data_IF_416475302153
#
_entry.id   IF_416475302153
#
_cell.length_a   1.000
_cell.length_b   1.000
_cell.length_c   1.000
_cell.angle_alpha   90.00
_cell.angle_beta   90.00
_cell.angle_gamma   90.00
#
_symmetry.space_group_name_H-M   'P 1'
#
loop_
_entity.id
_entity.type
_entity.pdbx_description
1 polymer ?
#
# COMPACT_ATOMS: atom_id res chain seq x y z
N UNK A 1 -4.63 9.02 -5.50
CA UNK A 1 -4.28 8.61 -5.87
C UNK A 1 -3.37 7.22 -5.33
N UNK A 2 -3.24 5.84 -6.09
CA UNK A 2 -2.88 4.80 -5.08
C UNK A 2 -2.08 3.89 -5.90
N UNK A 3 -1.34 2.96 -4.81
CA UNK A 3 -0.45 1.91 -5.85
C UNK A 3 -1.23 0.30 -4.90
N UNK A 4 -0.45 -0.40 -5.40
CA UNK A 4 -0.94 -1.93 -4.69
C UNK A 4 0.18 -2.95 -5.12
N UNK A 5 0.49 -3.39 -3.87
CA UNK A 5 1.57 -5.11 -4.31
C UNK A 5 0.93 -6.42 -3.74
N UNK A 6 0.52 -7.23 -4.08
CA UNK A 6 0.64 -8.46 -3.19
C UNK A 6 1.65 -9.40 -3.53
N UNK A 7 1.83 -10.29 -2.39
CA UNK A 7 3.14 -10.72 -1.84
C UNK A 7 2.30 -12.00 -1.55
N UNK A 8 1.98 -13.52 -2.22
CA UNK A 8 1.73 -14.22 -1.54
C UNK A 8 0.38 -14.29 -1.11
N UNK A 9 -0.36 -14.47 0.08
CA UNK A 9 -1.28 -14.19 0.70
C UNK A 9 -1.70 -12.92 1.33
N UNK A 10 -0.85 -11.85 1.06
CA UNK A 10 -1.03 -10.74 1.30
C UNK A 10 -0.76 -9.90 0.17
N UNK A 11 -1.50 -8.50 0.81
CA UNK A 11 -2.26 -7.44 0.00
C UNK A 11 -1.81 -5.98 0.73
N UNK A 12 -1.00 -5.07 0.48
CA UNK A 12 -0.58 -3.73 0.86
C UNK A 12 -1.21 -2.76 -0.42
N UNK A 13 -2.05 -1.90 0.11
CA UNK A 13 -2.85 -0.94 -0.49
C UNK A 13 -2.54 0.37 -0.30
N UNK A 14 -1.52 0.85 -0.81
CA UNK A 14 -0.92 2.48 -0.57
C UNK A 14 -1.75 3.65 -1.10
N UNK A 15 -2.48 4.60 -0.44
CA UNK A 15 -2.82 5.71 -0.75
C UNK A 15 -1.82 6.84 -0.79
N UNK A 16 -1.72 7.18 -1.42
CA UNK A 16 -0.57 8.92 -1.34
C UNK A 16 -1.34 9.70 -0.73
N UNK A 17 -2.62 9.94 -0.60
CA UNK A 17 -3.22 10.89 0.25
C UNK A 17 -3.83 10.40 1.50
N UNK A 18 -3.37 9.55 1.95
CA UNK A 18 -4.73 8.63 2.87
C UNK A 18 -3.75 7.32 3.61
N UNK A 19 -4.26 6.84 4.63
CA UNK A 19 -3.94 5.65 5.60
C UNK A 19 -3.38 4.43 3.92
N UNK A 20 -2.89 3.89 4.93
CA UNK A 20 -2.61 2.20 4.35
C UNK A 20 -3.13 1.04 4.68
N UNK A 21 -3.72 0.05 3.50
CA UNK A 21 -4.47 -0.60 4.14
C UNK A 21 -3.82 -2.16 3.79
N UNK A 22 -3.73 -3.43 4.73
CA UNK A 22 -3.13 -4.46 4.33
C UNK A 22 -3.96 -5.48 4.86
N UNK A 23 -4.62 -6.29 4.01
CA UNK A 23 -5.28 -7.19 3.60
C UNK A 23 -4.64 -8.87 3.89
N UNK A 24 -4.92 -9.85 4.21
CA UNK A 24 -4.71 -11.62 4.64
C UNK A 24 -6.18 -11.86 3.43
N UNK A 25 -5.32 -12.32 2.11
CA UNK A 25 -6.63 -12.67 0.88
C UNK A 25 -6.75 -14.26 1.68
N UNK A 26 -5.83 -14.85 2.28
CA UNK A 26 -6.13 -16.33 2.49
C UNK A 26 -7.17 -16.13 3.30
N UNK A 27 -7.53 -15.80 4.39
CA UNK A 27 -8.10 -15.68 5.17
C UNK A 27 -9.50 -14.76 5.19
N UNK A 28 -9.25 -13.88 4.62
CA UNK A 28 -10.46 -12.81 4.31
C UNK A 28 -10.39 -12.63 2.82
N UNK A 29 -10.86 -13.57 1.84
CA UNK A 29 -10.53 -12.81 0.46
C UNK A 29 -11.96 -11.57 0.31
N UNK A 30 -12.76 -11.27 0.87
CA UNK A 30 -13.19 -9.61 0.71
C UNK A 30 -12.69 -8.62 1.05
N UNK A 31 -11.47 -8.77 1.44
CA UNK A 31 -10.68 -7.34 1.99
C UNK A 31 -11.67 -6.84 3.22
N UNK A 32 -12.11 -7.57 4.35
CA UNK A 32 -13.08 -7.26 4.80
C UNK A 32 -12.38 -6.28 6.38
N UNK A 33 -11.42 -6.95 6.61
CA UNK A 33 -10.23 -6.58 7.86
C UNK A 33 -8.73 -5.98 7.58
N UNK A 34 -8.94 -4.85 7.91
CA UNK A 34 -7.97 -3.68 7.43
C UNK A 34 -6.76 -4.31 8.59
N UNK A 35 -5.33 -4.97 8.30
CA UNK A 35 -4.11 -4.95 9.40
C UNK A 35 -3.67 -4.10 9.17
N UNK A 36 -3.16 -2.95 8.77
CA UNK A 36 -2.29 -2.22 8.48
C UNK A 36 -1.51 -1.74 9.94
N UNK A 37 -2.16 -1.48 10.66
CA UNK A 37 -2.01 -1.03 12.24
C UNK A 37 -2.14 -2.05 13.23
N UNK A 38 -2.44 -3.12 12.83
CA UNK A 38 -2.35 -4.48 13.97
C UNK A 38 -0.39 -4.92 13.38
N UNK A 39 -0.30 -4.95 11.54
CA UNK A 39 0.92 -5.31 11.84
C UNK A 39 1.68 -4.88 10.82
N UNK A 40 2.57 -3.38 11.45
CA UNK A 40 3.50 -2.69 11.13
C UNK A 40 4.51 -3.18 10.25
N UNK A 41 4.83 -4.08 10.64
CA UNK A 41 6.28 -4.67 10.17
C UNK A 41 5.69 -5.12 8.78
N UNK A 42 4.80 -5.94 9.13
CA UNK A 42 4.43 -6.41 7.21
C UNK A 42 4.34 -5.26 6.09
N UNK A 43 3.97 -4.20 6.55
CA UNK A 43 3.36 -3.39 6.08
C UNK A 43 4.49 -2.73 5.15
N UNK A 44 5.15 -1.99 6.41
CA UNK A 44 6.64 -1.65 5.66
C UNK A 44 7.50 -2.52 5.04
N UNK A 45 6.89 -3.82 5.74
CA UNK A 45 7.99 -4.80 4.25
C UNK A 45 7.70 -5.00 2.69
N UNK A 46 6.19 -5.01 2.69
CA UNK A 46 5.86 -4.51 1.54
C UNK A 46 5.83 -3.33 0.85
N UNK A 47 5.62 -2.23 1.51
CA UNK A 47 5.98 -0.90 1.25
C UNK A 47 7.59 -0.84 0.57
N UNK A 48 8.36 -1.18 1.24
CA UNK A 48 9.53 -1.44 0.29
C UNK A 48 9.83 -1.92 -0.61
N UNK A 49 9.06 -3.06 -0.53
CA UNK A 49 9.41 -3.81 -2.15
C UNK A 49 8.36 -3.08 -3.26
N UNK A 50 7.20 -2.54 -2.92
CA UNK A 50 6.65 -1.80 -3.98
C UNK A 50 7.02 -0.40 -4.40
N UNK A 51 7.86 0.26 -3.53
CA UNK A 51 8.95 1.35 -3.67
C UNK A 51 9.67 0.75 -4.50
N UNK A 52 10.77 -0.14 -4.66
CA UNK A 52 11.75 -0.84 -5.52
C UNK A 52 11.01 -1.00 -6.75
N UNK A 53 10.05 -1.70 -6.38
CA UNK A 53 9.42 -1.92 -8.02
C UNK A 53 9.40 -0.90 -8.75
N UNK A 54 8.15 0.44 -8.30
CA UNK A 54 7.87 1.24 -8.78
C UNK A 54 9.34 2.61 -9.36
N UNK A 55 10.45 2.04 -8.65
CA UNK A 55 11.55 2.67 -9.02
C UNK A 55 11.89 2.49 -9.90
N UNK A 56 12.12 0.82 -10.13
CA UNK A 56 12.71 0.03 -11.09
C UNK A 56 12.09 0.16 -12.38
N UNK A 57 10.96 0.45 -12.69
CA UNK A 57 10.35 0.27 -13.67
C UNK A 57 10.22 1.86 -14.30
N UNK A 58 10.48 3.22 -13.47
CA UNK A 58 10.19 4.06 -13.53
C UNK A 58 8.86 4.88 -14.12
N UNK A 59 8.08 4.62 -12.44
CA UNK A 59 6.66 4.84 -12.67
C UNK A 59 6.36 6.12 -12.39
N UNK A 60 5.86 6.74 -12.24
CA UNK A 60 5.35 8.10 -11.67
C UNK A 60 4.69 8.57 -11.12
N UNK A 61 5.09 8.63 -9.67
CA UNK A 61 4.94 8.22 -8.88
C UNK A 61 4.03 10.10 -8.68
N UNK A 62 2.77 10.39 -7.85
CA UNK A 62 2.27 11.21 -7.53
C UNK A 62 2.70 12.14 -6.55
N UNK A 63 2.91 13.24 -6.45
CA UNK A 63 3.70 14.47 -5.97
C UNK A 63 2.42 14.84 -5.07
N UNK A 64 2.66 15.53 -3.33
CA UNK A 64 1.75 16.11 -2.75
C UNK A 64 1.45 17.48 -3.47
N UNK A 65 -0.03 18.39 -3.68
CA UNK A 65 -0.06 18.96 -4.10
C UNK A 65 -0.04 20.24 -2.96
N UNK A 66 0.92 21.21 -2.73
CA UNK A 66 0.97 22.05 -2.21
C UNK A 66 -0.10 23.16 -2.46
N UNK A 67 -1.09 23.24 -3.04
CA UNK A 67 -2.43 24.05 -3.25
C UNK A 67 -3.81 23.42 -2.60
N UNK A 68 -3.33 21.96 -2.37
CA UNK A 68 -4.63 20.93 -1.60
C UNK A 68 -4.86 21.94 -0.39
N UNK A 69 -5.85 22.52 0.09
CA UNK A 69 -6.27 23.01 0.82
C UNK A 69 -7.02 22.19 1.81
N UNK A 70 -6.98 21.66 2.94
CA UNK A 70 -7.81 21.27 3.90
C UNK A 70 -8.81 21.93 4.30
#
# INVERSE_FOLDING_TARGET
PYSIIREGDWKLIKFYEGPMELFNLKNDLGETKNLASVMPDKVKRLEGRLHAHLKAVGAKIPKPNPAAKN
#
